data_IF_211519758925
#
_entry.id   IF_211519758925
#
_cell.length_a   1.000
_cell.length_b   1.000
_cell.length_c   1.000
_cell.angle_alpha   90.00
_cell.angle_beta   90.00
_cell.angle_gamma   90.00
#
_symmetry.space_group_name_H-M   'P 1'
#
loop_
_entity.id
_entity.type
_entity.pdbx_description
1 polymer ?
#
# COMPACT_ATOMS: atom_id res chain seq x y z
N UNK A 1 -16.14 1.21 6.32
CA UNK A 1 -15.42 -0.08 7.47
C UNK A 1 -13.73 0.01 6.95
N UNK A 2 -12.58 0.08 7.67
CA UNK A 2 -11.18 0.55 7.38
C UNK A 2 -10.60 -1.27 7.27
N UNK A 3 -11.09 -1.69 6.01
CA UNK A 3 -10.60 -3.24 6.15
C UNK A 3 -9.21 -3.38 6.12
N UNK A 4 -8.35 -2.65 5.58
CA UNK A 4 -6.70 -1.71 5.67
C UNK A 4 -6.42 -2.38 7.09
N UNK A 5 -7.03 -2.36 8.47
CA UNK A 5 -6.67 -2.01 9.82
C UNK A 5 -6.92 -3.53 10.24
N UNK A 6 -7.15 -4.56 9.75
CA UNK A 6 -7.55 -5.76 9.51
C UNK A 6 -6.34 -6.88 9.34
N UNK A 7 -5.22 -6.04 8.75
CA UNK A 7 -4.37 -6.77 7.83
C UNK A 7 -3.15 -6.76 9.54
N UNK A 8 -2.17 -7.66 9.58
CA UNK A 8 -1.70 -7.87 10.82
C UNK A 8 -0.08 -8.28 9.77
N UNK A 9 0.59 -7.37 9.64
CA UNK A 9 2.07 -7.07 9.37
C UNK A 9 3.09 -7.66 10.13
N UNK A 10 3.77 -8.50 9.94
CA UNK A 10 5.00 -9.16 10.73
C UNK A 10 6.71 -8.92 9.63
N UNK A 11 7.42 -8.54 10.00
CA UNK A 11 8.47 -8.22 9.51
C UNK A 11 9.62 -9.53 9.66
N UNK A 12 9.88 -10.06 8.73
CA UNK A 12 11.03 -10.96 8.55
C UNK A 12 12.11 -10.80 7.90
N UNK A 13 13.46 -11.99 7.94
CA UNK A 13 14.31 -11.57 6.80
C UNK A 13 14.20 -11.99 5.63
N UNK A 14 13.45 -11.79 5.34
CA UNK A 14 13.29 -11.90 3.79
C UNK A 14 12.27 -10.79 2.80
N UNK A 15 11.59 -9.91 4.14
CA UNK A 15 10.30 -9.51 3.53
C UNK A 15 9.16 -9.12 4.96
N UNK A 16 8.13 -8.25 4.35
CA UNK A 16 6.68 -8.07 5.02
C UNK A 16 5.62 -9.31 4.93
N UNK A 17 5.64 -10.03 5.92
CA UNK A 17 4.68 -10.89 5.85
C UNK A 17 3.24 -10.12 6.03
N UNK A 18 2.51 -10.13 5.11
CA UNK A 18 1.03 -9.92 5.22
C UNK A 18 -0.20 -10.69 5.45
N UNK A 19 -1.15 -10.99 6.70
CA UNK A 19 -1.75 -11.85 7.25
C UNK A 19 -3.18 -10.93 7.08
N UNK A 20 -4.02 -11.59 6.57
CA UNK A 20 -5.75 -10.88 6.96
C UNK A 20 -6.45 -12.39 7.01
N UNK A 21 -7.58 -12.18 7.84
CA UNK A 21 -8.42 -13.11 7.78
C UNK A 21 -9.59 -13.42 6.71
N UNK A 22 -9.19 -14.87 6.54
CA UNK A 22 -10.04 -15.42 5.32
C UNK A 22 -9.41 -15.54 3.57
N UNK A 23 -7.89 -14.79 3.75
CA UNK A 23 -7.14 -14.11 2.67
C UNK A 23 -5.81 -15.75 3.15
N UNK A 24 -5.09 -16.12 2.26
CA UNK A 24 -3.64 -16.72 2.27
C UNK A 24 -2.61 -15.50 2.68
N UNK A 25 -1.40 -16.15 3.41
CA UNK A 25 -0.31 -15.31 3.79
C UNK A 25 -0.03 -14.93 2.64
N UNK A 26 0.71 -13.55 2.42
CA UNK A 26 0.78 -12.79 1.55
C UNK A 26 2.71 -12.59 1.89
N UNK A 27 3.45 -12.87 0.78
CA UNK A 27 4.94 -12.38 1.34
C UNK A 27 5.45 -11.54 0.39
N UNK A 28 5.71 -10.12 0.99
CA UNK A 28 6.14 -9.06 0.11
C UNK A 28 8.03 -8.55 0.25
N UNK A 29 8.83 -9.23 -0.79
CA UNK A 29 10.06 -8.63 -0.51
C UNK A 29 10.37 -7.27 0.11
N UNK A 30 11.25 -7.04 0.25
CA UNK A 30 11.25 -5.10 0.97
C UNK A 30 11.85 -4.62 -0.82
N UNK A 31 12.03 -5.32 -1.65
CA UNK A 31 12.18 -4.66 -2.88
C UNK A 31 11.35 -5.05 -3.92
N UNK A 32 10.64 -4.28 -4.34
CA UNK A 32 9.85 -4.52 -5.53
C UNK A 32 10.69 -5.81 -6.67
N UNK A 33 10.15 -6.30 -7.25
CA UNK A 33 10.93 -7.27 -8.24
C UNK A 33 10.85 -6.30 -9.40
N UNK A 34 9.75 -5.19 -9.70
CA UNK A 34 9.79 -4.80 -10.94
C UNK A 34 10.22 -3.77 -10.74
N UNK A 35 11.17 -3.28 -12.23
CA UNK A 35 11.88 -2.21 -12.55
C UNK A 35 11.29 -0.76 -12.58
N UNK A 36 9.87 -1.06 -12.78
CA UNK A 36 9.24 -0.10 -13.63
C UNK A 36 8.57 1.42 -12.28
N UNK A 37 9.32 2.67 -12.95
CA UNK A 37 8.97 3.42 -11.82
C UNK A 37 7.47 4.29 -12.55
N UNK A 38 6.94 4.37 -11.25
CA UNK A 38 5.48 4.87 -11.80
C UNK A 38 5.45 6.52 -11.71
N UNK A 39 4.93 7.13 -11.92
CA UNK A 39 4.89 8.59 -11.45
C UNK A 39 3.23 8.52 -10.79
N UNK A 40 3.07 9.10 -10.22
CA UNK A 40 1.92 9.35 -9.25
C UNK A 40 1.10 10.70 -9.39
N UNK A 41 0.69 11.41 -10.55
CA UNK A 41 1.02 12.45 -10.64
C UNK A 41 -0.09 13.73 -9.84
N UNK A 42 -0.55 13.12 -8.84
CA UNK A 42 -0.96 13.96 -7.70
C UNK A 42 -0.28 14.09 -6.80
N UNK A 43 0.90 13.46 -6.35
CA UNK A 43 1.52 14.07 -5.34
C UNK A 43 3.22 14.01 -6.42
N UNK A 44 3.60 14.28 -7.33
CA UNK A 44 4.12 14.44 -8.40
C UNK A 44 5.57 13.58 -7.37
N UNK A 45 5.50 11.95 -7.32
CA UNK A 45 6.20 11.50 -6.74
C UNK A 45 6.39 10.13 -8.16
N UNK A 46 8.15 10.04 -7.86
CA UNK A 46 8.07 8.91 -8.99
C UNK A 46 8.30 7.08 -7.41
N UNK A 47 7.68 6.65 -7.71
CA UNK A 47 7.70 5.04 -7.21
C UNK A 47 7.79 3.60 -7.78
N UNK A 48 7.72 2.88 -6.90
CA UNK A 48 7.87 1.15 -7.54
C UNK A 48 6.75 0.23 -7.15
N UNK A 49 6.23 -0.01 -8.61
CA UNK A 49 5.28 -1.17 -8.17
C UNK A 49 5.62 -2.31 -7.94
N UNK A 50 4.82 -3.05 -6.63
CA UNK A 50 4.96 -4.40 -6.58
C UNK A 50 4.48 -5.45 -7.65
N UNK A 51 3.36 -4.89 -7.91
CA UNK A 51 2.63 -5.46 -8.90
C UNK A 51 2.01 -6.85 -8.55
N UNK A 52 1.74 -7.60 -9.91
CA UNK A 52 1.47 -9.13 -9.67
C UNK A 52 0.32 -9.84 -8.45
N UNK A 53 0.85 -10.91 -8.03
CA UNK A 53 0.50 -11.56 -6.49
C UNK A 53 0.28 -10.25 -5.65
N UNK A 54 1.12 -9.28 -5.18
CA UNK A 54 0.72 -8.49 -4.38
C UNK A 54 -0.48 -7.49 -4.69
N UNK A 55 -0.70 -6.76 -6.15
CA UNK A 55 -1.65 -6.34 -6.26
C UNK A 55 -2.81 -6.99 -6.35
N UNK A 56 -3.29 -8.06 -6.60
CA UNK A 56 -4.42 -9.38 -6.69
C UNK A 56 -4.66 -9.78 -5.61
N UNK A 57 -3.65 -9.33 -4.63
CA UNK A 57 -4.11 -9.87 -3.22
C UNK A 57 -4.64 -8.87 -2.32
N UNK A 58 -4.25 -7.32 -2.43
CA UNK A 58 -4.48 -6.33 -1.77
C UNK A 58 -6.38 -6.10 -2.90
N UNK A 59 -6.35 -6.00 -4.21
CA UNK A 59 -7.21 -5.92 -5.19
C UNK A 59 -8.42 -7.08 -4.52
N UNK A 60 -8.05 -8.29 -4.33
CA UNK A 60 -9.04 -9.38 -3.66
C UNK A 60 -9.79 -8.87 -1.96
N UNK A 61 -8.64 -8.17 -1.31
CA UNK A 61 -8.63 -8.60 0.01
C UNK A 61 -9.79 -7.33 0.71
N UNK A 62 -9.75 -6.12 -0.35
CA UNK A 62 -10.52 -5.10 -0.16
C UNK A 62 -11.61 -4.95 -1.01
N UNK A 63 -11.65 -5.96 -1.90
CA UNK A 63 -12.79 -5.79 -2.85
C UNK A 63 -13.19 -4.84 -4.03
N UNK A 64 -11.64 -4.60 -4.36
CA UNK A 64 -11.42 -3.26 -5.33
C UNK A 64 -10.38 -3.07 -6.34
N UNK A 65 -11.38 -3.47 -7.45
CA UNK A 65 -9.90 -3.61 -8.35
C UNK A 65 -8.76 -2.48 -8.67
N UNK A 66 -8.05 -2.90 -9.72
CA UNK A 66 -6.60 -1.84 -9.51
C UNK A 66 -6.17 -1.62 -8.75
N UNK A 67 -5.58 -1.82 -7.30
CA UNK A 67 -5.11 -1.47 -6.08
C UNK A 67 -3.80 -2.52 -6.60
N UNK A 68 -2.68 -1.66 -6.63
CA UNK A 68 -1.35 -2.75 -5.61
C UNK A 68 -0.43 -1.82 -4.65
N UNK A 69 0.08 -2.43 -4.52
CA UNK A 69 1.33 -1.49 -3.52
C UNK A 69 2.80 -0.92 -3.93
N UNK A 70 3.05 0.46 -3.49
CA UNK A 70 3.74 0.48 -4.20
C UNK A 70 4.88 1.02 -3.16
N UNK A 71 6.23 1.41 -3.27
CA UNK A 71 7.39 1.29 -2.33
C UNK A 71 8.12 3.17 -2.89
N UNK A 72 7.65 3.36 -1.65
CA UNK A 72 8.84 5.00 -2.07
C UNK A 72 10.42 4.53 -1.70
N UNK A 73 11.05 4.59 -2.72
CA UNK A 73 12.43 4.34 -2.75
C UNK A 73 13.08 5.40 -1.93
N UNK A 74 14.04 5.86 -1.39
CA UNK A 74 14.63 6.37 -0.30
C UNK A 74 15.26 7.95 -0.95
N UNK A 75 15.25 7.60 -2.37
CA UNK A 75 15.83 8.52 -3.12
C UNK A 75 14.46 9.98 -3.63
N UNK A 76 13.56 9.35 -2.92
CA UNK A 76 12.29 10.26 -2.90
C UNK A 76 11.32 11.00 -1.92
N UNK A 77 11.63 12.21 -1.80
CA UNK A 77 11.28 12.81 -0.46
C UNK A 77 10.10 12.39 -0.32
N UNK A 78 9.89 12.42 1.25
CA UNK A 78 8.19 11.83 1.92
C UNK A 78 7.76 13.49 1.05
N UNK A 79 6.12 12.80 0.53
CA UNK A 79 4.85 13.55 0.39
C UNK A 79 4.08 13.27 0.95
N UNK A 80 3.21 14.72 0.92
CA UNK A 80 2.06 15.12 1.48
C UNK A 80 1.05 14.87 0.86
N UNK A 81 -0.33 13.51 0.43
CA UNK A 81 -0.95 13.90 -0.55
C UNK A 81 -1.98 14.63 -0.41
N UNK A 82 -2.31 14.81 1.72
CA UNK A 82 -3.62 15.54 1.13
C UNK A 82 -3.87 16.09 3.19
N UNK A 83 -3.72 17.29 3.66
CA UNK A 83 -3.98 17.70 5.21
C UNK A 83 -5.47 17.10 4.97
N UNK A 84 -5.47 15.96 5.67
CA UNK A 84 -6.92 15.70 6.05
C UNK A 84 -7.19 16.67 6.96
N UNK A 85 -7.96 17.91 7.35
CA UNK A 85 -8.64 18.74 8.28
C UNK A 85 -9.51 17.31 8.89
N UNK A 86 -9.57 16.95 9.83
CA UNK A 86 -10.82 16.60 10.93
C UNK A 86 -11.62 17.36 10.56
N UNK A 87 -12.62 17.00 9.91
CA UNK A 87 -14.15 17.05 10.01
C UNK A 87 -14.33 17.11 11.25
N UNK A 88 -14.83 17.69 12.43
CA UNK A 88 -15.60 17.71 13.61
C UNK A 88 -16.89 18.64 13.03
N UNK A 89 -17.81 17.76 13.51
CA UNK A 89 -18.94 18.25 13.17
C UNK A 89 -19.41 19.24 14.33
N UNK A 90 -19.28 20.91 13.80
CA UNK A 90 -19.82 21.79 14.41
C UNK A 90 -21.37 21.05 15.68
N UNK A 91 -20.58 21.39 16.53
CA UNK A 91 -22.11 20.75 17.68
C UNK A 91 -22.73 22.20 17.37
N UNK A 92 -24.16 22.69 16.91
CA UNK A 92 -24.51 23.67 16.85
C UNK A 92 -24.98 24.71 18.01
#
# INVERSE_FOLDING_TARGET
>A
MLRMALIQPTFTSSGLQVDASGMTTLMIPYSPLLKDIIEIKEINVKSRRHGGTVAKWFSTFLEKPDLDLIYFDEQFEPQHTKNIEPEFPNEA
#
